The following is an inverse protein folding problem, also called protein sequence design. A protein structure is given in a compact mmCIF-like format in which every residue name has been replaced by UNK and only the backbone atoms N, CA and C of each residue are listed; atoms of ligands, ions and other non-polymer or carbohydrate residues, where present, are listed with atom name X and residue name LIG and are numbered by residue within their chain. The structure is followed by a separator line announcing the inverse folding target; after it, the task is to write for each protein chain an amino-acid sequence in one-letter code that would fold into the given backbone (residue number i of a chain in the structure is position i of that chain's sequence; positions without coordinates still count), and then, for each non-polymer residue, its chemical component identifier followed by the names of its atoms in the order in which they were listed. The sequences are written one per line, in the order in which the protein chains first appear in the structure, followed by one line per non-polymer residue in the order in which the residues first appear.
data_IF_540603892615
#
_entry.id   IF_540603892615
#
_cell.length_a   1.000
_cell.length_b   1.000
_cell.length_c   1.000
_cell.angle_alpha   90.00
_cell.angle_beta   90.00
_cell.angle_gamma   90.00
#
_symmetry.space_group_name_H-M   'P 1'
#
loop_
_entity.id
_entity.type
_entity.pdbx_description
1 polymer ?
#
# COMPACT_ATOMS: atom_id res chain seq x y z
N UNK A 1 20.38 3.11 -7.56
CA UNK A 1 19.11 2.34 -8.59
C UNK A 1 17.87 2.29 -7.75
N UNK A 2 16.82 3.15 -8.42
CA UNK A 2 15.43 3.14 -7.82
C UNK A 2 14.01 1.78 -8.12
N UNK A 3 14.28 1.51 -7.23
CA UNK A 3 13.08 -0.10 -7.20
C UNK A 3 12.10 0.07 -6.62
N UNK A 4 10.56 0.04 -7.14
CA UNK A 4 9.62 -0.45 -6.26
C UNK A 4 9.75 -1.83 -6.21
N UNK A 5 8.58 -2.08 -5.34
CA UNK A 5 8.56 -3.53 -4.95
C UNK A 5 7.10 -4.30 -5.13
N UNK A 6 6.85 -5.49 -5.45
CA UNK A 6 5.52 -6.28 -5.60
C UNK A 6 5.42 -7.33 -4.97
N UNK A 7 4.28 -8.03 -4.74
CA UNK A 7 4.64 -9.10 -3.91
C UNK A 7 3.55 -9.90 -4.54
N UNK A 8 3.47 -10.98 -5.12
CA UNK A 8 2.68 -11.90 -5.66
C UNK A 8 2.26 -13.18 -4.36
N UNK A 9 1.09 -13.13 -3.72
CA UNK A 9 0.21 -13.85 -2.83
C UNK A 9 -0.16 -14.75 -3.10
N UNK A 10 0.23 -15.87 -2.99
CA UNK A 10 -0.11 -17.38 -3.11
C UNK A 10 -1.35 -17.63 -3.45
N UNK A 11 -2.18 -18.43 -4.22
CA UNK A 11 -2.86 -19.10 -3.86
C UNK A 11 -2.80 -20.72 -3.81
N UNK A 12 -3.45 -21.51 -2.66
CA UNK A 12 -3.39 -22.59 -2.30
C UNK A 12 -3.65 -23.60 -3.23
N UNK A 13 -2.62 -24.45 -4.04
CA UNK A 13 -3.08 -25.01 -5.42
C UNK A 13 -3.33 -26.57 -4.75
N UNK A 14 -4.89 -26.57 -4.42
CA UNK A 14 -5.16 -28.17 -3.87
C UNK A 14 -6.70 -28.04 -4.49
N UNK A 15 -7.56 -27.43 -6.12
CA UNK A 15 -8.18 -27.63 -6.99
C UNK A 15 -8.01 -27.33 -8.22
N UNK A 16 -8.60 -28.09 -8.92
CA UNK A 16 -8.21 -27.93 -10.78
C UNK A 16 -9.88 -26.93 -11.21
N UNK A 17 -9.84 -26.10 -10.71
CA UNK A 17 -11.28 -25.47 -10.74
C UNK A 17 -10.62 -24.30 -11.78
N UNK A 18 -9.65 -24.06 -12.48
CA UNK A 18 -9.70 -22.81 -13.33
C UNK A 18 -9.80 -21.32 -12.93
N UNK A 19 -9.62 -20.98 -11.85
CA UNK A 19 -9.50 -19.79 -11.18
C UNK A 19 -8.22 -19.10 -11.00
N UNK A 20 -6.98 -19.45 -11.33
CA UNK A 20 -5.79 -18.84 -11.09
C UNK A 20 -5.32 -17.52 -12.41
N UNK A 21 -6.00 -17.36 -13.13
CA UNK A 21 -5.72 -16.08 -13.96
C UNK A 21 -6.76 -14.83 -13.70
N UNK A 22 -7.73 -14.74 -12.60
CA UNK A 22 -8.55 -13.61 -12.42
C UNK A 22 -8.53 -13.24 -10.69
N UNK A 23 -7.60 -13.36 -9.91
CA UNK A 23 -7.58 -12.87 -8.90
C UNK A 23 -7.03 -11.43 -8.23
N UNK A 24 -8.03 -10.53 -7.99
CA UNK A 24 -7.78 -9.09 -8.12
C UNK A 24 -6.42 -8.59 -7.07
N UNK A 25 -5.39 -7.28 -7.74
CA UNK A 25 -4.49 -6.44 -7.38
C UNK A 25 -5.03 -5.35 -6.07
N UNK A 26 -4.36 -5.78 -5.14
CA UNK A 26 -4.38 -4.45 -4.00
C UNK A 26 -3.34 -3.33 -4.92
N UNK A 27 -4.11 -1.88 -5.19
CA UNK A 27 -3.31 -0.95 -5.64
C UNK A 27 -3.24 0.33 -4.25
N UNK A 28 -2.11 0.06 -4.09
CA UNK A 28 -2.89 1.02 -3.25
C UNK A 28 -3.06 2.46 -3.30
N UNK A 29 -3.01 3.18 -4.87
CA UNK A 29 -3.58 4.27 -5.18
C UNK A 29 -5.19 3.78 -5.45
N UNK A 30 -5.41 3.12 -5.84
CA UNK A 30 -6.72 2.86 -6.37
C UNK A 30 -7.68 2.66 -4.71
N UNK A 31 -6.77 1.51 -4.04
CA UNK A 31 -7.83 1.22 -2.76
C UNK A 31 -7.95 2.63 -1.66
N UNK A 32 -6.46 3.83 -1.68
CA UNK A 32 -6.87 4.56 -0.81
C UNK A 32 -7.87 5.91 -1.38
N UNK A 33 -7.85 5.76 -3.00
CA UNK A 33 -9.01 7.17 -3.27
C UNK A 33 -10.43 6.37 -3.54
N UNK A 34 -10.39 5.07 -3.72
CA UNK A 34 -12.04 4.59 -4.14
C UNK A 34 -12.86 3.34 -3.23
N UNK A 35 -11.59 3.17 -1.78
CA UNK A 35 -12.31 2.00 -1.35
C UNK A 35 -13.09 3.11 0.21
N UNK A 36 -13.33 2.33 0.57
CA UNK A 36 -13.63 2.82 2.03
C UNK A 36 -13.31 3.57 2.70
N UNK A 37 -13.79 3.98 3.71
CA UNK A 37 -13.10 5.60 4.71
C UNK A 37 -12.71 4.57 5.62
N UNK A 38 -12.55 3.46 5.53
CA UNK A 38 -12.05 2.64 6.58
C UNK A 38 -10.62 2.15 6.16
N UNK A 39 -10.65 1.99 5.20
CA UNK A 39 -9.45 1.52 4.26
C UNK A 39 -8.19 2.75 4.04
N UNK A 40 -8.32 4.01 4.09
CA UNK A 40 -7.05 5.50 4.22
C UNK A 40 -7.19 5.14 5.58
N UNK A 41 -7.98 5.13 7.17
CA UNK A 41 -7.71 5.10 8.05
C UNK A 41 -7.37 4.24 8.98
N UNK A 42 -7.24 2.34 8.15
CA UNK A 42 -6.48 2.04 8.88
C UNK A 42 -4.72 1.77 8.30
N UNK A 43 -4.89 2.33 7.22
CA UNK A 43 -3.19 2.26 6.97
C UNK A 43 -2.62 3.57 7.44
N UNK A 44 -3.65 4.98 7.52
CA UNK A 44 -3.02 6.36 8.92
C UNK A 44 -2.34 5.21 9.98
N UNK A 45 -3.37 4.66 10.65
CA UNK A 45 -3.07 3.75 11.75
C UNK A 45 -1.63 3.12 11.68
N UNK A 46 -1.71 2.19 10.33
CA UNK A 46 -0.48 1.37 10.22
C UNK A 46 0.58 2.07 10.41
N UNK A 47 0.81 2.98 9.67
CA UNK A 47 1.64 4.37 9.25
C UNK A 47 2.60 4.65 10.63
N UNK A 48 0.91 5.65 11.33
CA UNK A 48 1.36 5.82 12.68
C UNK A 48 2.13 4.78 13.88
N UNK A 49 2.52 3.93 13.40
CA UNK A 49 3.26 2.06 14.38
C UNK A 49 4.31 2.16 13.52
N UNK A 50 4.59 2.66 12.90
CA UNK A 50 6.24 2.56 12.17
C UNK A 50 7.22 4.22 12.73
N UNK A 51 8.13 3.81 12.60
CA UNK A 51 9.00 2.54 12.53
C UNK A 51 8.46 1.88 13.97
N UNK A 52 8.22 0.42 13.74
CA UNK A 52 8.08 -0.68 14.93
C UNK A 52 8.67 -0.65 16.07
N UNK A 53 8.73 -0.43 17.01
CA UNK A 53 9.60 -0.07 18.62
C UNK A 53 9.22 -1.62 19.13
N UNK A 54 7.96 -2.33 19.05
CA UNK A 54 7.60 -2.84 20.10
C UNK A 54 6.73 -3.86 19.77
N UNK A 55 6.40 -5.17 20.37
CA UNK A 55 5.38 -6.05 20.56
C UNK A 55 3.92 -5.85 19.94
N UNK A 56 3.66 -4.52 20.65
CA UNK A 56 2.31 -4.16 20.08
C UNK A 56 2.06 -3.03 18.92
N UNK A 57 3.04 -2.34 18.50
CA UNK A 57 3.35 -1.77 17.30
C UNK A 57 3.19 -3.21 16.51
N UNK A 58 4.32 -3.81 16.37
CA UNK A 58 4.26 -5.37 15.05
C UNK A 58 2.92 -5.73 15.60
N UNK A 59 2.48 -6.06 16.40
CA UNK A 59 0.89 -6.88 16.20
C UNK A 59 -0.40 -5.47 15.62
N UNK A 60 -0.39 -4.55 15.81
CA UNK A 60 -1.08 -3.54 15.47
C UNK A 60 -0.73 -3.58 13.84
N UNK A 61 0.50 -3.42 13.56
CA UNK A 61 0.94 -3.36 11.80
C UNK A 61 0.19 -5.01 11.34
N UNK A 62 0.40 -5.86 12.01
CA UNK A 62 0.21 -7.09 11.30
C UNK A 62 -1.20 -7.37 11.27
N UNK A 63 -2.10 -7.21 12.20
CA UNK A 63 -3.59 -7.27 12.34
C UNK A 63 -3.75 -6.38 11.09
N UNK A 64 -3.88 -5.18 10.71
CA UNK A 64 -3.71 -4.12 9.51
C UNK A 64 -3.34 -4.77 7.93
N UNK A 65 -2.30 -5.42 8.22
CA UNK A 65 -1.93 -6.01 6.93
C UNK A 65 -2.97 -6.99 6.71
N UNK A 66 -3.26 -8.20 7.76
CA UNK A 66 -3.78 -9.52 7.12
C UNK A 66 -5.25 -8.86 7.68
N UNK A 67 -5.91 -7.78 7.48
CA UNK A 67 -6.76 -7.41 7.24
C UNK A 67 -7.13 -6.87 5.80
N UNK A 68 -6.11 -6.19 5.32
CA UNK A 68 -6.28 -5.54 3.88
C UNK A 68 -6.10 -6.64 3.05
N UNK A 69 -5.29 -7.75 3.35
CA UNK A 69 -5.21 -8.84 2.24
C UNK A 69 -5.93 -10.35 2.18
N UNK A 70 -6.61 -9.91 3.58
CA UNK A 70 -7.98 -11.45 3.86
C UNK A 70 -9.05 -11.25 2.46
N UNK A 71 -8.98 -10.63 1.50
CA UNK A 71 -10.25 -10.69 0.49
C UNK A 71 -9.83 -11.36 -0.81
N UNK A 72 -8.75 -12.29 -0.58
CA UNK A 72 -8.62 -13.09 -1.87
C UNK A 72 -7.34 -11.76 -3.02
N UNK A 73 -6.67 -11.28 -2.65
CA UNK A 73 -5.73 -10.55 -3.68
C UNK A 73 -4.86 -11.82 -3.80
N UNK A 74 -4.85 -11.26 -4.92
CA UNK A 74 -3.05 -12.51 -5.96
C UNK A 74 -1.95 -11.50 -5.69
N UNK A 75 -2.04 -10.30 -5.37
CA UNK A 75 -0.83 -9.52 -5.35
C UNK A 75 -1.13 -8.26 -4.96
N UNK A 76 -0.14 -7.49 -4.40
CA UNK A 76 0.19 -6.14 -3.95
C UNK A 76 1.10 -5.38 -4.50
N UNK A 77 0.58 -3.64 -5.24
CA UNK A 77 1.60 -2.81 -5.37
C UNK A 77 1.71 -1.90 -4.96
N UNK A 78 2.55 -0.61 -5.27
CA UNK A 78 2.58 0.62 -4.95
C UNK A 78 2.16 0.92 -3.32
N UNK A 79 2.15 2.48 -3.28
CA UNK A 79 2.20 2.77 -1.42
C UNK A 79 0.61 2.55 -1.09
N UNK A 80 0.43 2.18 0.25
CA UNK A 80 1.00 1.38 1.31
C UNK A 80 1.81 0.34 1.47
N UNK A 81 1.26 -0.48 0.76
CA UNK A 81 1.39 -2.15 0.83
C UNK A 81 2.64 -2.34 0.67
N UNK A 82 3.45 -1.80 -0.26
CA UNK A 82 4.97 -1.73 -0.87
C UNK A 82 6.04 -1.70 0.18
N UNK A 83 5.76 -0.90 0.88
CA UNK A 83 6.52 -0.35 2.09
C UNK A 83 7.05 -1.50 3.32
N UNK A 84 5.78 -2.44 3.33
CA UNK A 84 5.58 -3.68 4.42
C UNK A 84 5.87 -4.57 3.86
N UNK A 85 7.19 -5.33 2.87
CA UNK A 85 7.96 -6.05 1.92
C UNK A 85 8.13 -7.13 3.32
N UNK A 86 8.46 -7.01 4.43
CA UNK A 86 8.65 -7.78 4.96
C UNK A 86 7.99 -8.53 5.91
N UNK A 87 7.06 -7.68 6.51
CA UNK A 87 5.93 -7.94 7.36
C UNK A 87 4.79 -9.09 6.21
N UNK A 88 4.81 -8.54 4.92
CA UNK A 88 4.14 -9.72 4.07
C UNK A 88 4.66 -11.02 3.48
N UNK A 89 5.87 -10.53 3.60
CA UNK A 89 6.73 -12.14 2.92
C UNK A 89 6.49 -12.90 4.26
N UNK A 90 7.01 -12.22 5.56
CA UNK A 90 6.37 -13.29 6.83
C UNK A 90 4.93 -13.69 6.74
N UNK A 91 4.23 -12.98 6.21
CA UNK A 91 2.83 -13.37 6.56
C UNK A 91 2.08 -14.33 5.27
N UNK A 92 3.49 -14.62 4.23
CA UNK A 92 2.87 -14.75 3.37
C UNK A 92 3.86 -15.75 2.69
N UNK A 93 4.49 -16.99 3.42
CA UNK A 93 6.03 -17.48 3.27
C UNK A 93 6.08 -18.12 1.33
N UNK A 94 5.19 -18.07 0.99
CA UNK A 94 5.28 -18.82 -0.33
C UNK A 94 5.00 -17.58 -1.28
N UNK A 95 5.26 -16.22 -1.39
CA UNK A 95 4.98 -15.30 -1.90
C UNK A 95 6.11 -14.93 -2.58
N UNK A 96 6.11 -14.44 -4.00
CA UNK A 96 7.22 -13.76 -4.67
C UNK A 96 7.67 -12.35 -4.33
N UNK A 97 8.29 -12.05 -3.91
CA UNK A 97 8.77 -10.59 -4.01
C UNK A 97 9.51 -10.03 -5.26
N UNK A 98 8.94 -9.13 -5.78
CA UNK A 98 9.26 -8.94 -7.19
C UNK A 98 9.46 -7.09 -7.46
N UNK A 99 11.22 -7.07 -7.84
CA UNK A 99 11.20 -5.72 -7.54
C UNK A 99 11.64 -4.96 -8.84
N UNK A 100 10.75 -4.03 -9.29
CA UNK A 100 10.49 -3.31 -10.76
C UNK A 100 11.34 -2.71 -10.58
N UNK A 101 12.57 -2.39 -11.56
CA UNK A 101 13.27 -0.76 -11.45
C UNK A 101 13.53 -0.50 -12.63
N UNK A 102 13.42 0.89 -12.69
CA UNK A 102 13.46 2.09 -13.93
C UNK A 102 14.86 2.83 -13.90
N UNK A 103 14.87 3.80 -14.62
CA UNK A 103 16.03 4.75 -14.76
C UNK A 103 15.86 5.85 -13.41
N UNK A 104 16.38 5.85 -12.89
CA UNK A 104 16.72 6.96 -11.50
C UNK A 104 16.35 8.65 -11.57
N UNK A 105 17.21 8.78 -12.71
CA UNK A 105 16.62 10.00 -13.04
C UNK A 105 15.64 10.47 -13.23
N UNK A 106 14.85 9.40 -14.67
CA UNK A 106 13.17 9.46 -14.94
C UNK A 106 12.80 9.26 -13.86
N UNK A 107 13.21 8.37 -13.14
CA UNK A 107 12.00 8.22 -11.99
C UNK A 107 11.70 9.34 -10.85
N UNK A 108 12.92 9.93 -10.56
CA UNK A 108 12.63 11.30 -9.77
C UNK A 108 11.89 12.39 -10.42
N UNK A 109 12.05 12.47 -11.97
CA UNK A 109 11.46 13.49 -12.51
C UNK A 109 10.15 13.20 -12.47
N UNK A 110 9.22 11.60 -12.41
CA UNK A 110 8.08 11.49 -12.47
C UNK A 110 7.52 11.74 -11.18
N UNK A 111 8.35 11.36 -10.04
CA UNK A 111 6.99 11.25 -8.74
C UNK A 111 7.89 12.99 -8.74
N UNK A 112 8.51 13.98 -9.10
CA UNK A 112 8.74 14.94 -8.84
C UNK A 112 7.63 16.24 -9.21
N UNK A 113 6.94 15.39 -10.58
CA UNK A 113 5.99 15.87 -11.15
C UNK A 113 4.35 15.48 -10.74
N UNK A 114 4.44 14.19 -10.15
CA UNK A 114 3.37 13.81 -9.69
C UNK A 114 3.25 14.40 -7.87
N UNK A 115 4.36 14.62 -7.40
CA UNK A 115 4.19 15.01 -5.95
C UNK A 115 4.29 16.64 -5.66
N UNK A 116 4.39 17.57 -6.89
CA UNK A 116 4.23 19.03 -6.77
C UNK A 116 3.15 19.64 -5.67
N UNK A 117 4.39 20.55 -4.80
CA UNK A 117 3.31 20.94 -3.53
C UNK A 117 2.26 21.64 -3.99
N UNK A 118 1.99 22.30 -4.94
CA UNK A 118 0.69 23.37 -5.60
C UNK A 118 -0.39 22.30 -5.68
N UNK A 119 0.00 21.28 -6.73
CA UNK A 119 -1.12 19.68 -6.80
C UNK A 119 -1.48 19.54 -5.42
N UNK A 120 -0.88 19.41 -4.39
CA UNK A 120 -1.17 18.69 -3.72
C UNK A 120 -1.76 19.57 -2.27
N UNK A 121 -1.75 20.86 -2.39
CA UNK A 121 -2.50 21.77 -1.76
C UNK A 121 -3.83 21.94 -2.40
N UNK A 122 -3.34 22.55 -4.11
CA UNK A 122 -5.14 22.38 -4.70
C UNK A 122 -5.76 20.73 -4.26
N UNK A 123 -5.09 19.27 -4.31
CA UNK A 123 -6.36 17.98 -4.24
C UNK A 123 -6.44 17.95 -2.61
N UNK A 124 -5.40 18.79 -1.60
CA UNK A 124 -6.18 18.81 -0.56
C UNK A 124 -7.50 19.54 -0.18
N UNK A 125 -7.61 20.66 -1.13
CA UNK A 125 -9.23 21.44 -0.58
C UNK A 125 -10.20 20.80 -1.57
N UNK A 126 -9.79 20.69 -2.61
CA UNK A 126 -10.71 19.92 -3.76
C UNK A 126 -11.63 18.72 -3.14
N UNK A 127 -10.63 18.05 -2.29
CA UNK A 127 -10.81 16.58 -2.04
C UNK A 127 -11.74 16.99 -0.78
N UNK A 128 -11.25 17.99 -0.01
CA UNK A 128 -12.27 17.84 1.35
C UNK A 128 -13.30 18.06 1.83
N UNK A 129 -14.34 18.20 0.70
CA UNK A 129 -15.73 17.94 0.45
C UNK A 129 -15.97 16.70 0.07
N UNK A 130 -14.67 15.45 -0.54
CA UNK A 130 -15.64 14.20 -0.92
C UNK A 130 -15.06 13.63 0.65
N UNK A 131 -16.33 12.60 0.84
CA UNK A 131 -16.09 11.84 1.69
C UNK A 131 -14.61 11.29 1.81
N UNK A 132 -14.33 9.89 2.53
CA UNK A 132 -12.64 9.61 2.50
C UNK A 132 -11.67 10.28 1.95
N UNK A 133 -11.51 10.69 1.11
CA UNK A 133 -10.33 11.87 0.35
C UNK A 133 -10.52 13.08 1.31
N UNK A 134 -10.82 13.26 2.34
CA UNK A 134 -10.86 14.10 3.44
C UNK A 134 -9.13 13.69 4.28
N UNK A 135 -8.90 12.60 4.72
CA UNK A 135 -7.99 12.07 4.70
C UNK A 135 -7.14 12.24 4.59
N UNK A 136 -6.91 12.20 3.15
CA UNK A 136 -6.00 11.94 1.93
C UNK A 136 -4.47 12.70 2.22
N UNK A 137 -4.88 14.46 3.34
CA UNK A 137 -3.61 15.00 3.62
C UNK A 137 -2.95 14.28 4.76
N UNK A 138 -3.45 13.47 5.42
CA UNK A 138 -3.36 12.86 6.71
C UNK A 138 -2.43 11.34 6.35
N UNK A 139 -3.01 10.83 5.00
CA UNK A 139 -2.44 9.70 4.76
C UNK A 139 -1.13 10.34 4.00
N UNK A 140 -0.64 11.64 3.64
CA UNK A 140 0.49 11.72 2.71
C UNK A 140 1.61 11.98 4.23
N UNK A 141 0.97 12.82 4.66
CA UNK A 141 1.76 12.92 6.27
C UNK A 141 2.43 11.64 7.14
N UNK A 142 1.49 10.92 7.32
CA UNK A 142 1.45 9.49 7.92
C UNK A 142 2.57 8.83 6.99
N UNK A 143 2.72 8.52 5.43
CA UNK A 143 3.65 8.66 4.73
C UNK A 143 4.68 8.94 4.91
N UNK A 144 5.30 10.13 5.03
CA UNK A 144 6.54 11.10 5.15
C UNK A 144 7.17 11.13 6.50
N UNK A 145 6.29 10.90 7.45
CA UNK A 145 6.58 10.49 9.09
C UNK A 145 7.22 9.45 9.59
N UNK A 146 6.07 8.23 8.52
CA UNK A 146 6.63 6.87 9.02
C UNK A 146 7.64 6.37 8.34
N UNK A 147 7.89 5.33 7.96
CA UNK A 147 8.68 4.58 7.53
C UNK A 147 9.01 5.36 5.80
#
# INVERSE_FOLDING_TARGET
MSSTLEILLDDDDDDDSGSGAGAPVHHGGTQITRGPESEIRSWITCLAHTPIRDPADEKIVLDILRHHFSDGYAAVVDVPGMLFTEELAALHPSALVICTVRDPEAWVQSIRQTGQRSLQIFLSVALFLLPTMRWFPRYIDAISNGR
#
